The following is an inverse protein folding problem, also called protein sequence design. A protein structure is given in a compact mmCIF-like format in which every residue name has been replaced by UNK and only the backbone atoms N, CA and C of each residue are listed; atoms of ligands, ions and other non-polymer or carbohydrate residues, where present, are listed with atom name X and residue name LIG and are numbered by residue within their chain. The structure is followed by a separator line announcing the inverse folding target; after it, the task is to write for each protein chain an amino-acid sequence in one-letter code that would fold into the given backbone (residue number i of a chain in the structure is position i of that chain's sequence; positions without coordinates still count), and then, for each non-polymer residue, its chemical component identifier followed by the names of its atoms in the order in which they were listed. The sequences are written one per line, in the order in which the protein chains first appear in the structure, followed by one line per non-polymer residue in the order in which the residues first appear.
data_IF_877735795671
#
_entry.id   IF_877735795671
#
_cell.length_a   1.000
_cell.length_b   1.000
_cell.length_c   1.000
_cell.angle_alpha   90.00
_cell.angle_beta   90.00
_cell.angle_gamma   90.00
#
_symmetry.space_group_name_H-M   'P 1'
#
loop_
_entity.id
_entity.type
_entity.pdbx_description
1 polymer ?
#
# COMPACT_ATOMS: atom_id res chain seq x y z
N UNK A 1 -25.27 16.52 54.17
CA UNK A 1 -23.92 16.32 53.36
C UNK A 1 -23.53 15.15 52.81
N UNK A 2 -23.53 14.54 51.63
CA UNK A 2 -23.98 15.17 50.40
C UNK A 2 -24.59 14.36 49.54
N UNK A 3 -25.42 14.31 48.84
CA UNK A 3 -26.37 13.20 47.48
C UNK A 3 -25.53 12.94 46.71
N UNK A 4 -24.77 11.54 46.48
CA UNK A 4 -24.08 11.69 45.22
C UNK A 4 -24.66 11.23 44.40
N UNK A 5 -25.02 11.76 43.25
CA UNK A 5 -25.57 10.91 42.24
C UNK A 5 -24.70 10.16 41.34
N UNK A 6 -25.38 8.61 41.45
CA UNK A 6 -24.70 7.94 40.56
C UNK A 6 -25.11 8.17 39.06
N UNK A 7 -24.21 8.88 37.98
CA UNK A 7 -24.60 9.17 37.05
C UNK A 7 -24.94 7.31 36.03
N UNK A 8 -25.88 7.19 35.71
CA UNK A 8 -25.84 5.82 34.86
C UNK A 8 -25.44 5.79 33.78
N UNK A 9 -24.34 6.01 33.53
CA UNK A 9 -23.76 5.65 31.95
C UNK A 9 -24.45 4.37 31.08
N UNK A 10 -25.18 4.60 29.93
CA UNK A 10 -25.64 3.60 29.30
C UNK A 10 -24.44 2.94 28.31
N UNK A 11 -24.28 2.20 28.66
CA UNK A 11 -22.74 1.06 27.62
C UNK A 11 -24.04 0.96 26.04
N UNK A 12 -23.04 1.37 25.35
CA UNK A 12 -24.09 0.86 24.28
C UNK A 12 -23.77 -0.39 23.78
N UNK A 13 -24.37 -1.10 23.72
CA UNK A 13 -24.22 -2.80 23.66
C UNK A 13 -23.94 -2.58 21.94
N UNK A 14 -22.51 -2.76 21.18
CA UNK A 14 -23.05 -2.70 19.53
C UNK A 14 -22.86 -3.79 19.13
N UNK A 15 -23.73 -4.92 18.57
CA UNK A 15 -23.81 -6.78 18.06
C UNK A 15 -22.90 -6.50 17.07
N UNK A 16 -21.65 -7.31 17.74
CA UNK A 16 -20.60 -7.74 16.75
C UNK A 16 -21.39 -8.82 15.82
N UNK A 17 -21.43 -8.28 14.62
CA UNK A 17 -22.01 -9.10 13.53
C UNK A 17 -20.45 -10.15 13.13
N UNK A 18 -20.66 -11.16 13.24
CA UNK A 18 -19.77 -11.95 12.99
C UNK A 18 -19.53 -12.91 11.71
N UNK A 19 -18.55 -12.15 10.77
CA UNK A 19 -18.62 -12.70 8.92
C UNK A 19 -18.19 -14.06 9.10
N UNK A 20 -18.94 -14.82 9.00
CA UNK A 20 -18.71 -16.44 8.77
C UNK A 20 -18.10 -16.54 7.28
N UNK A 21 -16.53 -16.41 7.68
CA UNK A 21 -15.53 -16.97 6.38
C UNK A 21 -15.85 -18.29 5.59
N UNK A 22 -16.57 -18.96 4.49
CA UNK A 22 -16.47 -20.13 3.63
C UNK A 22 -14.94 -20.68 4.17
N UNK A 23 -14.05 -19.92 4.15
CA UNK A 23 -12.75 -20.58 4.52
C UNK A 23 -12.09 -20.00 5.79
N UNK A 24 -11.99 -20.95 6.59
CA UNK A 24 -10.83 -20.91 7.85
C UNK A 24 -9.79 -19.91 7.62
N UNK A 25 -9.84 -18.61 8.56
CA UNK A 25 -8.61 -17.73 8.00
C UNK A 25 -7.23 -18.61 9.05
N UNK A 26 -7.22 -19.37 9.68
CA UNK A 26 -6.22 -20.20 9.76
C UNK A 26 -5.85 -21.29 8.76
N UNK A 27 -4.36 -21.72 8.50
CA UNK A 27 -3.98 -22.77 7.68
C UNK A 27 -4.49 -23.81 8.12
N UNK A 28 -5.01 -24.98 7.44
CA UNK A 28 -5.04 -26.47 7.78
C UNK A 28 -3.94 -26.39 8.05
N UNK A 29 -3.53 -27.11 9.24
CA UNK A 29 -2.28 -27.95 10.06
C UNK A 29 -2.53 -29.66 9.94
N UNK A 30 -2.11 -30.84 9.00
CA UNK A 30 -2.15 -32.08 9.50
C UNK A 30 -1.74 -32.29 11.15
N UNK A 31 -2.45 -33.26 11.29
CA UNK A 31 -2.72 -33.75 12.99
C UNK A 31 -1.08 -34.39 12.38
N UNK A 32 -0.22 -35.06 12.49
CA UNK A 32 1.30 -35.26 12.48
C UNK A 32 2.53 -34.01 12.48
N UNK A 33 1.98 -32.99 11.87
CA UNK A 33 2.77 -32.01 12.54
C UNK A 33 2.42 -30.61 13.35
N UNK A 34 1.48 -31.46 14.06
CA UNK A 34 1.19 -30.78 15.57
C UNK A 34 1.70 -31.68 16.71
N UNK A 35 1.78 -32.91 16.57
CA UNK A 35 2.87 -33.74 17.44
C UNK A 35 4.06 -33.57 16.93
N UNK A 36 5.39 -33.11 15.73
CA UNK A 36 6.03 -33.07 15.23
C UNK A 36 6.76 -32.57 16.22
N UNK A 37 7.91 -33.04 16.72
CA UNK A 37 9.21 -32.75 17.74
C UNK A 37 10.47 -31.86 16.40
N UNK A 38 10.47 -30.98 16.40
CA UNK A 38 11.51 -30.17 15.94
C UNK A 38 13.05 -30.75 15.57
N UNK A 39 13.52 -30.92 14.85
CA UNK A 39 15.15 -31.18 14.68
C UNK A 39 15.88 -30.17 15.46
N UNK A 40 17.13 -30.64 15.98
CA UNK A 40 17.76 -29.49 16.37
C UNK A 40 18.51 -28.31 15.16
N UNK A 41 18.46 -28.99 13.79
CA UNK A 41 18.86 -27.88 13.14
C UNK A 41 17.55 -26.69 12.61
N UNK A 42 15.86 -27.46 12.87
CA UNK A 42 14.87 -26.60 12.80
C UNK A 42 15.23 -25.54 14.34
N UNK A 43 15.42 -26.03 15.63
CA UNK A 43 15.68 -25.66 16.63
C UNK A 43 16.59 -24.32 16.49
N UNK A 44 18.27 -24.08 15.50
CA UNK A 44 19.08 -23.19 15.75
C UNK A 44 18.37 -22.63 14.57
N UNK A 45 17.66 -22.58 13.29
CA UNK A 45 17.21 -22.19 12.43
C UNK A 45 16.42 -20.87 12.68
N UNK A 46 15.31 -21.45 14.42
CA UNK A 46 14.11 -20.94 14.32
C UNK A 46 14.72 -19.93 15.61
N UNK A 47 15.93 -19.74 16.14
CA UNK A 47 16.63 -18.67 17.01
C UNK A 47 16.59 -17.71 16.46
N UNK A 48 16.28 -16.14 16.64
CA UNK A 48 16.20 -14.78 16.05
C UNK A 48 18.16 -14.93 15.63
N UNK A 49 18.24 -13.92 14.26
CA UNK A 49 19.65 -14.25 13.89
C UNK A 49 20.12 -12.83 14.31
N UNK A 50 20.42 -12.78 15.89
CA UNK A 50 21.50 -11.54 16.72
C UNK A 50 22.50 -11.11 15.52
N UNK A 51 22.42 -10.28 15.08
CA UNK A 51 23.28 -9.63 14.25
C UNK A 51 24.58 -8.95 15.14
N UNK A 52 25.81 -9.59 15.80
CA UNK A 52 26.52 -8.70 15.92
C UNK A 52 26.78 -7.33 15.46
N UNK A 53 26.74 -6.36 16.36
CA UNK A 53 26.79 -5.08 15.67
C UNK A 53 28.17 -4.85 15.87
N UNK A 54 28.95 -5.38 14.78
CA UNK A 54 29.69 -4.71 14.80
C UNK A 54 30.11 -3.48 13.40
N UNK A 55 29.24 -3.29 13.31
CA UNK A 55 28.66 -1.93 12.38
C UNK A 55 27.37 -1.40 12.50
N UNK A 56 26.67 -1.90 13.49
CA UNK A 56 25.72 -0.15 13.59
C UNK A 56 26.52 1.17 14.25
N UNK A 57 27.12 1.78 13.05
CA UNK A 57 27.55 3.12 13.20
C UNK A 57 26.86 4.00 14.47
N UNK A 58 27.15 3.55 15.66
CA UNK A 58 26.83 4.28 17.07
C UNK A 58 25.97 6.01 16.75
N UNK A 59 26.79 6.10 15.59
CA UNK A 59 26.06 7.52 15.17
C UNK A 59 24.86 7.71 14.21
N UNK A 60 24.01 6.50 13.76
CA UNK A 60 23.08 6.48 12.94
C UNK A 60 21.75 6.29 13.57
N UNK A 61 21.77 6.82 15.03
CA UNK A 61 21.22 7.99 16.15
C UNK A 61 21.15 8.83 15.37
N UNK A 62 20.47 9.44 14.25
CA UNK A 62 20.68 10.67 14.40
C UNK A 62 19.02 11.78 15.19
N UNK A 63 18.88 10.76 15.92
CA UNK A 63 17.61 11.40 16.55
C UNK A 63 17.99 11.15 17.78
N UNK A 64 19.23 10.65 18.93
CA UNK A 64 18.97 10.23 20.10
C UNK A 64 20.10 11.67 20.60
N UNK A 65 20.57 12.42 20.16
CA UNK A 65 22.24 13.25 20.93
C UNK A 65 21.42 14.51 20.49
N UNK A 66 20.13 14.73 19.49
CA UNK A 66 19.67 16.03 19.29
C UNK A 66 18.41 16.53 18.75
N UNK A 67 17.70 16.22 18.87
CA UNK A 67 16.39 16.53 18.60
C UNK A 67 16.04 17.87 17.58
N UNK A 68 17.15 18.59 17.20
CA UNK A 68 16.93 19.94 16.55
C UNK A 68 18.26 19.62 15.34
N UNK A 69 19.20 18.26 15.34
CA UNK A 69 19.98 18.55 14.79
C UNK A 69 19.24 17.23 13.55
N UNK A 70 18.86 18.29 12.36
CA UNK A 70 18.69 17.94 11.66
C UNK A 70 19.35 17.36 9.70
N UNK A 71 20.59 17.60 10.60
CA UNK A 71 21.91 17.00 9.39
C UNK A 71 21.88 17.84 8.33
N UNK A 72 21.40 19.21 8.20
CA UNK A 72 20.81 20.00 7.24
C UNK A 72 21.98 21.31 7.25
N UNK A 73 22.56 21.38 6.35
CA UNK A 73 23.67 22.96 6.19
C UNK A 73 22.91 24.33 6.44
N UNK A 74 22.82 25.50 7.45
CA UNK A 74 22.07 26.52 7.17
C UNK A 74 21.63 27.30 6.03
N UNK A 75 22.18 27.18 4.60
CA UNK A 75 21.84 27.70 3.88
C UNK A 75 20.87 26.31 3.03
N UNK A 76 20.66 25.59 3.53
CA UNK A 76 19.71 24.55 3.13
C UNK A 76 18.43 24.35 3.68
N UNK A 77 18.49 25.11 5.17
CA UNK A 77 17.20 24.96 5.61
C UNK A 77 16.39 26.51 5.30
N UNK A 78 16.62 27.51 4.67
CA UNK A 78 16.78 28.43 4.51
C UNK A 78 16.45 28.69 2.84
N UNK A 79 16.82 27.52 1.99
CA UNK A 79 16.46 27.06 0.51
C UNK A 79 14.97 27.66 0.19
N UNK A 80 14.77 28.35 -0.74
CA UNK A 80 13.44 27.95 -1.34
C UNK A 80 13.26 27.52 -2.41
N UNK A 81 12.18 26.71 -2.80
CA UNK A 81 12.24 26.17 -4.06
C UNK A 81 11.56 27.00 -5.10
N UNK A 82 11.86 26.48 -6.41
CA UNK A 82 11.78 27.09 -7.57
C UNK A 82 10.14 27.33 -7.85
N UNK A 83 9.32 27.91 -8.63
CA UNK A 83 8.21 28.41 -8.79
C UNK A 83 7.58 27.62 -9.41
N UNK A 84 8.45 26.50 -10.35
CA UNK A 84 7.99 25.32 -11.08
C UNK A 84 7.96 24.13 -10.23
N UNK A 85 8.53 24.00 -9.30
CA UNK A 85 8.96 22.71 -8.29
C UNK A 85 7.93 23.25 -7.23
N UNK A 86 7.29 24.75 -7.07
CA UNK A 86 6.42 24.68 -5.93
C UNK A 86 4.75 24.19 -6.30
N UNK A 87 4.56 24.62 -8.06
CA UNK A 87 3.79 24.23 -8.46
C UNK A 87 3.24 22.87 -8.89
N UNK A 88 4.52 21.90 -8.87
CA UNK A 88 4.65 20.39 -8.99
C UNK A 88 3.97 20.13 -7.53
N UNK A 89 4.47 20.25 -6.69
CA UNK A 89 4.22 19.99 -5.17
C UNK A 89 2.63 20.32 -4.98
N UNK A 90 2.10 21.12 -5.55
CA UNK A 90 0.86 20.87 -5.83
C UNK A 90 -0.04 19.93 -6.64
N UNK A 91 -1.29 19.14 -5.52
CA UNK A 91 -2.22 18.36 -6.18
C UNK A 91 -2.87 18.57 -7.74
N UNK A 92 -2.74 17.76 -8.01
CA UNK A 92 -3.24 18.19 -9.76
C UNK A 92 -4.39 18.32 -9.28
N UNK A 93 -5.16 19.68 -9.68
CA UNK A 93 -7.08 19.93 -9.49
C UNK A 93 -7.80 19.25 -10.23
N UNK A 94 -8.46 18.17 -10.19
CA UNK A 94 -9.76 17.68 -10.30
C UNK A 94 -10.38 18.64 -12.05
N UNK A 95 -10.40 17.97 -12.72
CA UNK A 95 -11.12 18.62 -13.94
C UNK A 95 -12.64 18.98 -13.53
N UNK A 96 -13.18 20.26 -13.68
CA UNK A 96 -14.68 20.31 -13.65
C UNK A 96 -15.43 18.86 -14.01
N UNK A 97 -15.15 18.44 -14.83
CA UNK A 97 -15.80 16.98 -15.09
C UNK A 97 -15.55 15.44 -14.98
N UNK A 98 -14.66 15.87 -14.04
CA UNK A 98 -14.28 14.62 -13.23
C UNK A 98 -15.38 14.10 -12.84
N UNK A 99 -15.77 12.56 -12.26
CA UNK A 99 -16.71 12.00 -11.78
C UNK A 99 -15.72 10.69 -11.19
N UNK A 100 -15.94 10.68 -9.88
CA UNK A 100 -15.17 9.63 -8.81
C UNK A 100 -15.76 8.37 -9.02
N UNK A 101 -17.09 7.80 -9.03
CA UNK A 101 -18.36 6.79 -9.71
C UNK A 101 -18.10 7.31 -10.83
N UNK A 102 -17.51 6.51 -12.68
CA UNK A 102 -18.34 6.13 -13.48
C UNK A 102 -19.42 4.97 -13.01
N UNK A 103 -20.61 4.81 -13.76
CA UNK A 103 -21.73 3.89 -13.44
C UNK A 103 -20.85 2.56 -14.36
N UNK A 104 -20.89 1.32 -13.57
CA UNK A 104 -20.13 0.12 -14.37
C UNK A 104 -20.56 -0.21 -16.01
N UNK A 105 -22.23 0.07 -16.29
CA UNK A 105 -22.57 -0.07 -17.41
C UNK A 105 -22.03 1.46 -18.06
N UNK A 106 -20.72 1.67 -19.13
CA UNK A 106 -20.82 2.29 -19.54
C UNK A 106 -21.47 2.28 -21.21
N UNK A 107 -21.88 3.08 -21.57
CA UNK A 107 -22.83 2.92 -22.75
C UNK A 107 -21.65 3.81 -23.67
N UNK A 108 -21.74 2.67 -24.87
CA UNK A 108 -20.77 3.05 -25.89
C UNK A 108 -21.74 3.71 -26.82
N UNK A 109 -20.92 5.18 -27.27
CA UNK A 109 -21.30 6.15 -27.61
C UNK A 109 -21.91 5.32 -29.32
N UNK A 110 -22.92 5.91 -30.22
CA UNK A 110 -23.17 5.35 -31.20
C UNK A 110 -21.98 5.39 -32.37
N UNK A 111 -21.69 6.67 -32.39
CA UNK A 111 -20.41 6.49 -33.26
C UNK A 111 -19.07 5.81 -32.94
N UNK A 112 -18.90 5.44 -32.46
CA UNK A 112 -17.82 4.44 -30.96
C UNK A 112 -18.80 2.68 -32.28
N UNK A 113 -19.98 2.80 -32.10
CA UNK A 113 -20.75 1.25 -32.83
C UNK A 113 -20.78 1.44 -34.08
N UNK A 114 -20.47 2.33 -34.83
CA UNK A 114 -20.26 2.60 -36.28
C UNK A 114 -19.48 2.81 -36.65
N UNK A 115 -18.05 2.81 -35.86
CA UNK A 115 -16.83 3.32 -36.39
C UNK A 115 -16.16 1.81 -37.37
N UNK A 116 -15.87 2.50 -38.65
CA UNK A 116 -14.76 1.84 -39.26
C UNK A 116 -13.61 2.14 -39.29
N UNK A 117 -12.83 1.14 -38.79
CA UNK A 117 -11.31 1.08 -38.39
C UNK A 117 -10.40 1.88 -40.24
N UNK A 118 -10.03 2.84 -39.82
CA UNK A 118 -8.82 3.07 -40.88
C UNK A 118 -7.93 2.08 -41.59
N UNK A 119 -7.63 2.02 -42.96
CA UNK A 119 -6.64 1.31 -43.75
C UNK A 119 -5.21 1.03 -42.86
N UNK A 120 -4.47 2.38 -42.37
CA UNK A 120 -3.64 2.48 -41.31
C UNK A 120 -3.83 1.59 -39.65
N UNK A 121 -4.74 1.43 -39.71
CA UNK A 121 -5.53 0.49 -38.56
C UNK A 121 -5.05 -0.74 -38.73
N UNK A 122 -6.05 -1.00 -39.38
CA UNK A 122 -5.90 -2.10 -40.38
C UNK A 122 -4.61 -2.86 -40.57
N UNK A 123 -4.00 -2.00 -41.38
CA UNK A 123 -2.42 -2.98 -41.62
C UNK A 123 -1.62 -2.80 -40.22
N UNK A 124 -1.89 -2.70 -38.95
CA UNK A 124 -1.40 -2.19 -38.04
C UNK A 124 -1.54 -3.27 -36.91
N UNK A 125 -2.67 -3.71 -37.19
CA UNK A 125 -3.44 -5.27 -36.54
C UNK A 125 -2.95 -6.43 -37.03
N UNK A 126 -2.15 -6.10 -38.52
CA UNK A 126 -1.59 -7.18 -38.83
C UNK A 126 -0.27 -7.89 -38.29
N UNK A 127 -0.27 -9.26 -38.03
CA UNK A 127 0.89 -9.71 -37.38
C UNK A 127 2.11 -9.50 -38.27
N UNK A 128 3.05 -9.38 -37.26
CA UNK A 128 4.26 -8.88 -37.53
C UNK A 128 4.89 -10.18 -38.42
N UNK A 129 5.12 -10.37 -39.98
CA UNK A 129 5.44 -11.04 -40.21
C UNK A 129 7.23 -11.69 -39.88
N UNK A 130 7.33 -12.68 -39.60
CA UNK A 130 8.78 -12.96 -39.17
C UNK A 130 9.37 -13.62 -40.85
N UNK A 131 10.11 -13.22 -41.16
CA UNK A 131 10.80 -14.10 -42.46
C UNK A 131 11.94 -15.20 -41.80
N UNK A 132 11.44 -16.69 -42.00
CA UNK A 132 12.04 -17.57 -41.89
C UNK A 132 13.44 -17.41 -43.08
N UNK A 133 14.55 -17.35 -42.37
CA UNK A 133 15.68 -17.08 -42.90
C UNK A 133 15.84 -19.12 -43.57
N UNK A 134 15.51 -19.14 -45.01
CA UNK A 134 15.53 -20.43 -46.16
C UNK A 134 16.98 -20.31 -46.80
#
# INVERSE_FOLDING_TARGET
MALSATSSHSFKTYERKYYEYERSPYPFVPPPALIYQATDRIRSLSKPKIRKETTIREGFSRYISNPTYSGVSKPATRAQCSSRLSNLALPLERHESYKFELPVPRPVPRSALGYQATERINELALPKKRFSAS
#
